data_IF_388674716207
#
_entry.id   IF_388674716207
#
_cell.length_a   1.000
_cell.length_b   1.000
_cell.length_c   1.000
_cell.angle_alpha   90.00
_cell.angle_beta   90.00
_cell.angle_gamma   90.00
#
_symmetry.space_group_name_H-M   'P 1'
#
loop_
_entity.id
_entity.type
_entity.pdbx_description
1 polymer ?
#
# COMPACT_ATOMS: atom_id res chain seq x y z
N UNK A 1 48.78 10.56 -3.65
CA UNK A 1 47.81 10.87 -3.13
C UNK A 1 46.39 9.66 -2.64
N UNK A 2 46.36 9.49 -1.24
CA UNK A 2 45.92 7.98 -0.69
C UNK A 2 44.26 8.70 -1.31
N UNK A 3 43.53 8.61 -2.07
CA UNK A 3 42.19 8.97 -1.90
C UNK A 3 41.42 8.07 -0.96
N UNK A 4 41.31 8.70 0.46
CA UNK A 4 40.31 8.36 1.47
C UNK A 4 39.34 8.02 0.82
N UNK A 5 39.11 6.24 1.07
CA UNK A 5 37.68 5.34 0.29
C UNK A 5 36.32 6.19 1.06
N UNK A 6 36.16 7.07 0.97
CA UNK A 6 34.24 7.71 1.18
C UNK A 6 33.49 6.22 1.44
N UNK A 7 33.35 6.02 2.43
CA UNK A 7 31.86 5.02 2.79
C UNK A 7 30.96 5.84 2.18
N UNK A 8 29.85 5.31 1.81
CA UNK A 8 28.52 5.16 1.28
C UNK A 8 27.34 6.42 2.06
N UNK A 9 27.45 6.77 1.47
CA UNK A 9 25.93 7.99 2.66
C UNK A 9 25.07 8.50 0.96
N UNK A 10 24.00 8.95 1.85
CA UNK A 10 22.72 10.07 1.15
C UNK A 10 23.74 10.87 1.83
N UNK A 11 23.35 12.09 0.68
CA UNK A 11 23.67 13.78 0.45
C UNK A 11 22.45 14.29 0.10
N UNK A 12 21.51 13.82 0.19
CA UNK A 12 20.18 14.38 -0.24
C UNK A 12 19.35 13.58 -0.66
N UNK A 13 18.11 13.93 -0.20
CA UNK A 13 16.72 13.15 0.14
C UNK A 13 15.48 14.05 -0.16
N UNK A 14 14.89 14.05 -0.74
CA UNK A 14 13.63 15.26 -1.11
C UNK A 14 12.56 14.63 -1.42
N UNK A 15 11.35 14.82 -1.21
CA UNK A 15 9.59 14.22 -2.25
C UNK A 15 9.13 15.68 -2.47
N UNK A 16 8.82 15.52 -4.06
CA UNK A 16 7.74 16.77 -4.19
C UNK A 16 6.84 16.18 -4.94
N UNK A 17 5.04 15.94 -4.59
CA UNK A 17 4.35 15.30 -4.96
C UNK A 17 4.41 13.80 -5.09
N UNK A 18 4.57 13.19 -6.16
CA UNK A 18 4.89 12.16 -6.48
C UNK A 18 6.57 11.45 -6.46
N UNK A 19 7.40 12.59 -6.76
CA UNK A 19 8.59 12.46 -7.10
C UNK A 19 9.82 12.33 -6.30
N UNK A 20 10.27 10.80 -5.56
CA UNK A 20 10.83 11.11 -4.78
C UNK A 20 12.51 11.23 -5.30
N UNK A 21 13.85 12.16 -4.53
CA UNK A 21 14.45 12.49 -5.56
C UNK A 21 15.56 11.88 -4.33
N UNK A 22 17.00 11.32 -4.30
CA UNK A 22 17.96 11.48 -3.60
C UNK A 22 19.09 11.66 -4.04
N UNK A 23 20.45 12.31 -3.93
CA UNK A 23 21.88 11.72 -4.09
C UNK A 23 22.78 10.96 -3.24
N UNK A 24 23.12 9.59 -3.81
CA UNK A 24 24.05 8.96 -3.41
C UNK A 24 25.71 8.71 -3.49
N UNK A 25 26.40 9.01 -2.68
CA UNK A 25 28.19 9.43 -2.60
C UNK A 25 28.64 7.94 -1.89
N UNK A 26 29.83 7.65 -2.91
CA UNK A 26 30.50 6.37 -2.36
C UNK A 26 29.99 5.29 -2.73
N UNK A 27 28.61 5.41 -4.12
CA UNK A 27 28.45 3.98 -4.54
C UNK A 27 29.58 2.71 -4.52
N UNK A 28 29.11 1.64 -4.89
CA UNK A 28 30.05 0.06 -5.36
C UNK A 28 29.15 0.00 -6.93
N UNK A 29 30.07 -0.79 -7.47
CA UNK A 29 29.29 -1.53 -8.63
C UNK A 29 28.79 -2.37 -8.14
N UNK A 30 27.36 -2.40 -8.99
CA UNK A 30 26.32 -3.47 -8.31
C UNK A 30 25.76 -3.17 -6.95
N UNK A 31 25.72 -1.95 -6.57
CA UNK A 31 24.85 -1.57 -5.49
C UNK A 31 23.43 -1.97 -5.91
N UNK A 32 22.56 -1.64 -4.72
CA UNK A 32 21.39 -1.66 -5.29
C UNK A 32 20.52 -1.01 -4.10
N UNK A 33 19.60 -0.21 -4.98
CA UNK A 33 18.95 0.47 -4.07
C UNK A 33 17.21 0.15 -3.68
N UNK A 34 16.78 0.54 -2.29
CA UNK A 34 15.52 0.04 -2.20
C UNK A 34 14.77 0.97 -1.23
N UNK A 35 13.77 1.70 -2.37
CA UNK A 35 12.76 2.42 -2.22
C UNK A 35 11.69 1.98 -0.64
N UNK A 36 11.48 2.13 0.25
CA UNK A 36 10.55 1.91 1.14
C UNK A 36 9.41 2.85 1.35
N UNK A 37 8.67 2.60 1.67
CA UNK A 37 7.13 3.18 2.42
C UNK A 37 6.68 2.48 3.74
N UNK A 38 6.66 2.68 4.79
CA UNK A 38 5.83 2.59 5.80
C UNK A 38 4.31 2.75 5.70
N UNK A 39 4.06 1.16 5.30
CA UNK A 39 2.42 0.61 5.18
C UNK A 39 2.14 -0.46 6.45
N UNK A 40 0.97 -0.37 7.24
CA UNK A 40 0.65 -1.25 8.46
C UNK A 40 1.89 -1.22 8.76
N UNK A 41 1.84 -0.40 9.93
CA UNK A 41 3.13 -0.53 10.50
C UNK A 41 4.53 -0.75 10.51
N UNK A 42 4.97 -1.07 8.89
CA UNK A 42 6.50 -1.76 9.11
C UNK A 42 6.59 -1.21 7.63
N UNK A 43 8.06 -1.35 7.47
CA UNK A 43 8.55 -1.06 6.17
C UNK A 43 8.29 -1.67 4.95
N UNK A 44 7.56 -1.80 4.27
CA UNK A 44 7.16 -1.94 2.59
C UNK A 44 8.53 -1.43 1.28
N UNK A 45 9.06 -2.41 0.65
CA UNK A 45 9.90 -2.17 -0.69
C UNK A 45 8.96 -1.80 -1.77
N UNK A 46 8.73 -0.83 -2.37
CA UNK A 46 7.81 -0.66 -3.29
C UNK A 46 8.31 -0.26 -4.36
N UNK A 47 9.95 -0.03 -4.57
CA UNK A 47 10.54 -0.05 -5.87
C UNK A 47 12.27 -0.44 -5.71
N UNK A 48 12.56 -1.02 -6.54
CA UNK A 48 14.29 -1.32 -6.79
C UNK A 48 14.54 -0.71 -7.69
N UNK A 49 15.80 -0.22 -7.45
CA UNK A 49 17.14 1.12 -8.41
C UNK A 49 18.58 0.18 -8.61
N UNK A 50 18.25 0.04 -9.57
CA UNK A 50 20.52 -0.48 -9.67
C UNK A 50 20.98 0.65 -9.55
N UNK A 51 22.31 0.87 -8.64
CA UNK A 51 22.78 2.20 -8.27
C UNK A 51 23.53 2.42 -9.31
N UNK A 52 24.19 3.21 -10.32
CA UNK A 52 25.40 3.79 -11.14
C UNK A 52 26.60 3.32 -10.96
N UNK A 53 26.91 2.90 -9.38
CA UNK A 53 27.98 2.94 -8.88
C UNK A 53 29.78 3.29 -8.98
N UNK A 54 29.23 4.74 -9.05
CA UNK A 54 30.65 5.76 -9.40
C UNK A 54 30.15 6.19 -7.81
N UNK A 55 31.56 6.31 -7.12
CA UNK A 55 32.24 6.98 -5.83
C UNK A 55 31.90 8.61 -5.45
N UNK A 56 31.45 8.98 -6.79
CA UNK A 56 31.16 10.11 -7.05
C UNK A 56 29.50 10.48 -6.53
N UNK A 57 28.93 11.80 -6.91
CA UNK A 57 27.35 12.01 -6.87
C UNK A 57 26.81 11.59 -7.67
N UNK A 58 25.50 10.55 -7.33
CA UNK A 58 24.81 10.12 -8.23
C UNK A 58 23.62 10.28 -7.74
N UNK A 59 22.18 11.60 -8.90
CA UNK A 59 21.43 11.83 -8.96
C UNK A 59 20.84 10.98 -9.09
N UNK A 60 19.30 10.73 -8.53
CA UNK A 60 18.62 9.60 -8.96
C UNK A 60 17.02 10.33 -8.68
N UNK A 61 15.83 9.93 -9.23
CA UNK A 61 14.52 10.30 -8.80
C UNK A 61 13.61 9.11 -9.15
N UNK A 62 12.28 8.62 -8.69
CA UNK A 62 11.92 7.89 -8.94
C UNK A 62 10.39 8.29 -8.45
N UNK A 63 9.17 8.02 -9.31
CA UNK A 63 7.89 8.28 -9.08
C UNK A 63 7.44 7.30 -7.77
N UNK A 64 7.19 7.72 -6.25
CA UNK A 64 6.12 6.50 -5.66
C UNK A 64 4.75 6.89 -5.91
N UNK A 65 3.74 5.88 -5.74
CA UNK A 65 2.79 5.65 -5.12
C UNK A 65 2.28 6.54 -3.70
N UNK A 66 1.09 7.68 -3.69
CA UNK A 66 0.87 7.74 -2.46
C UNK A 66 -0.40 7.36 -2.07
N UNK A 67 -0.52 7.49 -1.28
CA UNK A 67 -2.01 7.05 -0.13
C UNK A 67 -2.28 8.60 0.53
N UNK A 68 -3.68 8.25 1.11
CA UNK A 68 -4.16 9.89 1.47
C UNK A 68 -3.40 10.40 2.98
N UNK A 69 -3.43 11.87 2.75
CA UNK A 69 -2.68 11.81 4.48
C UNK A 69 -1.18 11.27 4.41
N UNK A 70 -0.56 11.28 5.26
CA UNK A 70 1.04 11.22 5.56
C UNK A 70 1.16 9.55 5.60
N UNK A 71 2.18 9.92 4.18
CA UNK A 71 3.01 8.91 3.33
C UNK A 71 4.67 9.04 4.35
N UNK A 72 4.99 7.84 4.43
CA UNK A 72 6.48 8.02 5.09
C UNK A 72 7.15 7.05 4.13
N UNK A 73 8.86 7.27 3.93
CA UNK A 73 9.39 6.91 2.80
C UNK A 73 11.19 6.90 3.81
N UNK A 74 11.83 5.93 3.38
CA UNK A 74 13.23 6.08 3.23
C UNK A 74 13.66 5.04 2.21
N UNK A 75 14.69 5.30 1.72
CA UNK A 75 16.09 4.34 1.03
C UNK A 75 17.20 3.67 1.64
N UNK A 76 16.58 2.57 1.64
CA UNK A 76 17.65 1.26 2.04
C UNK A 76 18.75 0.66 0.75
N UNK A 77 20.06 1.50 0.74
CA UNK A 77 21.07 0.84 -0.31
C UNK A 77 21.69 -0.34 0.33
N UNK A 78 22.24 -1.34 -0.86
CA UNK A 78 22.81 -2.35 -0.41
C UNK A 78 24.08 -2.52 -1.17
N UNK A 79 25.71 -2.19 -0.76
CA UNK A 79 26.43 -2.66 -1.99
C UNK A 79 27.22 -3.99 -2.14
N UNK A 80 27.27 -4.27 -2.92
CA UNK A 80 27.95 -5.45 -3.82
C UNK A 80 28.62 -6.28 -2.57
N UNK A 81 28.89 -5.97 -1.40
CA UNK A 81 28.96 -6.87 -0.22
C UNK A 81 28.27 -7.60 0.86
N UNK A 82 26.83 -6.83 0.18
CA UNK A 82 25.83 -7.32 1.29
C UNK A 82 25.72 -6.04 2.42
N UNK A 83 26.81 -5.41 2.56
CA UNK A 83 26.40 -3.75 3.52
C UNK A 83 24.97 -2.66 3.20
N UNK A 84 24.67 -2.57 4.21
CA UNK A 84 23.49 -2.10 4.02
C UNK A 84 23.41 -0.53 4.47
N UNK A 85 22.83 1.16 4.32
CA UNK A 85 22.90 1.93 4.58
C UNK A 85 21.41 2.79 4.28
N UNK A 86 20.70 3.38 5.16
CA UNK A 86 19.50 3.82 5.22
C UNK A 86 19.91 5.38 5.57
N UNK A 87 18.61 5.84 4.05
CA UNK A 87 18.78 7.17 4.57
C UNK A 87 18.20 7.60 5.80
N UNK A 88 17.81 9.13 5.67
CA UNK A 88 17.12 9.53 7.08
C UNK A 88 14.96 9.20 6.88
N UNK A 89 14.18 9.23 7.43
CA UNK A 89 12.77 8.87 7.11
C UNK A 89 12.78 10.06 6.39
N UNK A 90 12.15 10.31 5.57
CA UNK A 90 11.33 11.71 4.89
C UNK A 90 9.75 11.63 5.02
N UNK A 91 8.89 12.58 5.53
CA UNK A 91 7.51 12.56 5.65
C UNK A 91 6.75 13.49 4.64
N UNK A 92 5.46 12.80 3.98
CA UNK A 92 5.02 13.53 2.53
C UNK A 92 3.45 13.50 3.43
N UNK A 93 2.80 14.81 3.04
CA UNK A 93 1.44 14.73 3.48
C UNK A 93 0.88 14.74 2.33
N UNK A 94 0.18 14.05 1.70
CA UNK A 94 -0.60 13.71 0.27
C UNK A 94 -2.26 14.87 0.50
N UNK A 95 -2.68 15.37 -0.34
CA UNK A 95 -3.94 16.61 -0.74
C UNK A 95 -4.98 15.62 -1.18
N UNK A 96 -4.42 14.00 -1.75
CA UNK A 96 -5.31 13.00 -2.12
C UNK A 96 -6.82 12.92 -0.94
N UNK A 97 -8.06 12.90 -1.55
CA UNK A 97 -9.06 12.68 -0.74
C UNK A 97 -8.79 11.01 -0.41
N UNK A 98 -9.35 11.55 1.18
CA UNK A 98 -9.32 10.10 1.57
C UNK A 98 -10.63 9.48 1.25
N UNK A 99 -10.04 7.76 0.99
CA UNK A 99 -11.26 6.70 0.91
C UNK A 99 -11.97 5.88 1.90
N UNK A 100 -13.05 5.77 1.48
CA UNK A 100 -13.79 5.30 2.69
C UNK A 100 -14.88 4.28 1.97
N UNK A 101 -15.37 3.30 2.34
CA UNK A 101 -16.30 2.35 1.85
C UNK A 101 -17.83 1.85 2.55
N UNK A 102 -18.35 1.80 1.49
CA UNK A 102 -20.18 1.30 2.15
C UNK A 102 -20.60 0.12 1.18
N UNK A 103 -21.28 -0.64 2.16
CA UNK A 103 -21.93 -0.97 3.32
C UNK A 103 -21.17 -1.53 4.31
N UNK A 104 -20.92 -1.38 5.76
CA UNK A 104 -19.84 -1.87 6.53
C UNK A 104 -20.92 -3.53 6.53
N UNK A 105 -21.90 -3.92 6.86
CA UNK A 105 -22.93 -5.25 6.60
C UNK A 105 -23.14 -4.88 5.44
N UNK A 106 -22.15 -6.49 4.44
CA UNK A 106 -22.20 -6.88 3.21
C UNK A 106 -22.93 -7.78 2.76
N UNK A 107 -23.92 -8.06 1.85
CA UNK A 107 -24.68 -8.70 1.33
C UNK A 107 -24.04 -9.43 0.46
N UNK A 108 -23.76 -8.70 -1.34
CA UNK A 108 -23.69 -9.40 -2.19
C UNK A 108 -22.05 -8.31 -2.79
N UNK A 109 -22.28 -6.84 -2.63
CA UNK A 109 -20.99 -5.77 -3.03
C UNK A 109 -20.82 -4.78 -1.78
N UNK A 110 -19.44 -4.31 -1.60
CA UNK A 110 -19.73 -2.94 -1.17
C UNK A 110 -18.83 -1.76 -2.67
N UNK A 111 -19.08 -0.86 -2.18
CA UNK A 111 -18.66 0.66 -3.13
C UNK A 111 -17.61 1.35 -2.07
N UNK A 112 -16.30 1.64 -2.59
CA UNK A 112 -15.31 2.52 -2.24
C UNK A 112 -16.09 3.86 -2.95
N UNK A 113 -15.69 4.94 -1.97
CA UNK A 113 -15.95 6.51 -2.65
C UNK A 113 -14.96 6.67 -3.90
N UNK A 114 -13.75 5.89 -4.14
CA UNK A 114 -12.88 6.32 -5.58
C UNK A 114 -12.29 4.57 -5.92
N UNK A 115 -11.56 4.59 -6.79
CA UNK A 115 -10.94 3.12 -7.49
C UNK A 115 -9.68 3.70 -6.27
N UNK A 116 -9.51 1.85 -6.00
CA UNK A 116 -8.29 1.78 -5.47
C UNK A 116 -8.25 0.42 -5.28
N UNK A 117 -6.61 0.14 -4.78
CA UNK A 117 -6.03 -0.82 -4.49
C UNK A 117 -6.62 -1.60 -3.19
N UNK A 118 -7.20 -2.95 -3.29
CA UNK A 118 -7.43 -3.28 -1.53
C UNK A 118 -6.81 -4.66 -1.73
N UNK A 119 -7.34 -4.95 -0.43
CA UNK A 119 -7.09 -6.41 0.34
C UNK A 119 -8.20 -6.75 0.95
N UNK A 120 -8.74 -7.94 0.97
CA UNK A 120 -9.52 -7.99 1.88
C UNK A 120 -8.82 -9.31 2.48
N UNK A 121 -9.06 -9.65 4.19
CA UNK A 121 -8.22 -10.80 5.10
C UNK A 121 -9.90 -10.99 5.63
N UNK A 122 -9.64 -12.43 6.17
CA UNK A 122 -10.16 -12.69 7.21
C UNK A 122 -10.11 -12.85 8.84
N UNK A 123 -10.74 -13.46 9.76
CA UNK A 123 -10.87 -13.01 10.64
C UNK A 123 -8.87 -13.21 11.52
N UNK A 124 -9.08 -14.68 10.75
CA UNK A 124 -7.04 -15.33 10.80
C UNK A 124 -6.61 -14.39 10.44
N UNK A 125 -6.31 -13.10 9.85
CA UNK A 125 -5.17 -12.50 8.57
C UNK A 125 -5.12 -13.08 7.52
N UNK A 126 -5.88 -14.24 7.10
CA UNK A 126 -5.42 -14.86 5.64
C UNK A 126 -6.05 -13.72 4.69
N UNK A 127 -5.13 -13.87 3.76
CA UNK A 127 -5.66 -13.39 2.15
C UNK A 127 -6.60 -13.84 1.45
N UNK A 128 -7.86 -13.56 1.09
CA UNK A 128 -9.22 -13.91 0.73
C UNK A 128 -9.15 -13.68 -0.36
N UNK A 129 -9.19 -11.85 -0.77
CA UNK A 129 -9.40 -11.23 -2.00
C UNK A 129 -8.45 -10.16 -2.40
N UNK A 130 -8.22 -9.94 -3.06
CA UNK A 130 -7.23 -8.27 -3.59
C UNK A 130 -7.88 -7.91 -5.05
N UNK A 131 -7.93 -6.94 -5.03
CA UNK A 131 -8.00 -6.17 -6.46
C UNK A 131 -7.32 -4.84 -6.96
N UNK A 132 -8.01 -4.63 -7.78
CA UNK A 132 -8.00 -2.42 -7.78
C UNK A 132 -9.59 -2.27 -8.51
N UNK A 133 -10.35 -1.55 -7.81
CA UNK A 133 -11.32 -1.23 -8.30
C UNK A 133 -12.73 -0.12 -7.14
N UNK A 134 -13.95 0.45 -7.86
CA UNK A 134 -14.71 1.06 -6.68
C UNK A 134 -15.43 0.17 -6.17
N UNK A 135 -16.05 -0.92 -7.03
CA UNK A 135 -16.86 -2.26 -6.53
C UNK A 135 -16.43 -3.42 -6.26
N UNK A 136 -16.28 -3.96 -5.45
CA UNK A 136 -16.38 -5.55 -4.86
C UNK A 136 -17.13 -6.31 -4.58
N UNK A 137 -17.18 -7.65 -5.41
CA UNK A 137 -17.74 -8.39 -5.62
C UNK A 137 -17.70 -9.24 -4.42
N UNK A 138 -18.62 -9.21 -3.11
CA UNK A 138 -18.16 -9.98 -1.91
C UNK A 138 -19.30 -11.48 -2.14
N UNK A 139 -20.01 -11.79 -3.03
CA UNK A 139 -21.19 -13.11 -3.08
C UNK A 139 -20.24 -14.47 -3.06
N UNK A 140 -19.56 -14.50 -3.12
CA UNK A 140 -18.20 -16.01 -2.76
C UNK A 140 -17.66 -15.88 -1.52
N UNK A 141 -18.18 -15.01 -0.70
CA UNK A 141 -17.26 -14.68 0.91
C UNK A 141 -18.05 -15.09 1.51
N UNK A 142 -17.74 -16.00 2.85
CA UNK A 142 -18.95 -16.91 3.87
C UNK A 142 -19.04 -15.48 4.83
N UNK A 143 -20.10 -15.97 5.68
CA UNK A 143 -20.97 -15.19 6.80
C UNK A 143 -19.59 -15.08 7.73
N UNK A 144 -19.52 -13.73 8.23
CA UNK A 144 -18.17 -13.59 8.95
C UNK A 144 -17.68 -11.99 8.96
N UNK A 145 -16.69 -11.98 10.02
CA UNK A 145 -15.83 -10.74 9.89
C UNK A 145 -14.59 -10.52 9.03
N UNK A 146 -14.29 -9.79 8.28
CA UNK A 146 -13.65 -9.16 7.42
C UNK A 146 -12.46 -7.89 7.82
N UNK A 147 -11.27 -7.95 7.47
CA UNK A 147 -10.44 -6.84 7.13
C UNK A 147 -10.54 -6.33 6.52
N UNK A 148 -10.52 -4.82 5.56
CA UNK A 148 -10.72 -4.43 4.18
C UNK A 148 -9.28 -3.71 4.61
N UNK A 149 -8.39 -3.79 4.05
CA UNK A 149 -7.13 -2.58 3.85
C UNK A 149 -6.78 -2.01 2.59
N UNK A 150 -6.69 -0.95 2.06
CA UNK A 150 -7.08 -0.05 1.26
C UNK A 150 -6.25 1.61 1.56
N UNK A 151 -5.63 2.31 0.69
CA UNK A 151 -5.36 3.88 1.12
C UNK A 151 -4.93 3.88 2.44
N UNK A 152 -3.96 2.69 2.59
CA UNK A 152 -2.86 2.57 4.02
C UNK A 152 -3.56 2.32 5.24
N UNK A 153 -5.04 2.31 4.96
CA UNK A 153 -5.94 2.20 6.16
C UNK A 153 -6.41 0.48 6.61
N UNK A 154 -6.82 0.03 7.76
CA UNK A 154 -7.58 -1.12 7.80
C UNK A 154 -8.61 -0.44 8.68
N UNK A 155 -9.85 -1.56 7.79
CA UNK A 155 -11.24 -0.95 8.52
C UNK A 155 -11.86 -2.63 8.88
N UNK A 156 -12.71 -2.53 9.44
CA UNK A 156 -13.67 -3.53 9.39
C UNK A 156 -14.68 -3.57 9.03
N UNK A 157 -15.51 -4.87 7.89
CA UNK A 157 -16.71 -4.88 7.89
C UNK A 157 -17.12 -6.12 8.00
N UNK A 158 -18.77 -6.81 7.85
CA UNK A 158 -18.95 -7.88 8.53
C UNK A 158 -19.79 -8.49 7.10
N UNK A 159 -19.64 -9.69 6.33
CA UNK A 159 -20.39 -10.17 5.31
C UNK A 159 -21.68 -11.11 6.30
N UNK A 160 -23.08 -10.43 5.85
CA UNK A 160 -24.28 -11.30 6.23
C UNK A 160 -24.60 -12.32 5.02
N UNK A 161 -25.44 -13.25 5.23
CA UNK A 161 -26.62 -13.97 4.70
C UNK A 161 -27.46 -13.30 3.59
N UNK A 162 -27.64 -13.41 2.55
CA UNK A 162 -29.06 -12.70 1.94
C UNK A 162 -30.30 -13.14 2.85
N UNK A 163 -31.37 -11.96 2.99
CA UNK A 163 -31.95 -12.25 3.24
C UNK A 163 -33.28 -12.60 2.37
N UNK A 164 -33.71 -13.58 2.77
CA UNK A 164 -34.62 -14.43 1.39
C UNK A 164 -36.20 -13.91 2.28
N UNK A 165 -36.62 -13.34 1.23
CA UNK A 165 -38.20 -12.43 1.59
C UNK A 165 -39.01 -13.88 1.37
N UNK A 166 -39.49 -14.20 1.40
CA UNK A 166 -40.69 -15.69 1.60
C UNK A 166 -42.07 -14.50 1.38
N UNK A 167 -41.83 -14.61 0.17
CA UNK A 167 -43.32 -13.84 -0.33
C UNK A 167 -44.58 -14.96 0.41
N UNK A 168 -44.86 -14.28 1.67
CA UNK A 168 -46.29 -15.07 2.49
C UNK A 168 -47.50 -14.70 1.26
N UNK A 169 -47.65 -16.44 0.36
CA UNK A 169 -49.14 -16.22 -0.40
C UNK A 169 -50.23 -15.96 0.48
N UNK A 170 -50.51 -14.83 0.78
CA UNK A 170 -52.41 -14.88 1.45
C UNK A 170 -53.20 -15.48 0.49
N UNK A 171 -52.98 -16.98 0.50
CA UNK A 171 -54.37 -17.44 -0.04
C UNK A 171 -55.70 -17.12 1.26
N UNK A 172 -56.09 -16.28 0.88
CA UNK A 172 -57.56 -15.91 1.44
C UNK A 172 -58.64 -16.76 0.41
N UNK A 173 -59.06 -18.03 1.15
CA UNK A 173 -60.03 -18.79 0.51
C UNK A 173 -60.92 -18.29 1.05
N UNK A 174 -61.49 -17.24 1.15
CA UNK A 174 -63.11 -16.93 1.43
C UNK A 174 -63.81 -17.99 0.07
N UNK A 175 -64.98 -18.32 1.10
CA UNK A 175 -65.96 -19.23 0.33
C UNK A 175 -66.97 -19.91 0.57
N UNK A 176 -67.90 -19.54 1.23
CA UNK A 176 -69.31 -19.57 1.88
C UNK A 176 -69.04 -21.14 3.18
#
# INVERSE_FOLDING_TARGET
>A
VLRRNQEFHFSALEIAKSQLSWIGKGEQKHGVYFIEAFKHDSWATVKVVNAQGHTSSNPYAEEVALHSGVNKFRIRYVNNHGKMFFSKEIVYFSDKESVSFFPKQVEHSLTFSAQVKYEIHDEHNNLVMKGEGEQVNCATLRAGNYYMIYDNKTEKFSKVEPVILETAKKNKKGGR
#
